data_IF_103472468305
#
_entry.id   IF_103472468305
#
_cell.length_a   1.000
_cell.length_b   1.000
_cell.length_c   1.000
_cell.angle_alpha   90.00
_cell.angle_beta   90.00
_cell.angle_gamma   90.00
#
_symmetry.space_group_name_H-M   'P 1'
#
loop_
_entity.id
_entity.type
_entity.pdbx_description
1 polymer ?
#
# COMPACT_ATOMS: atom_id res chain seq x y z
N UNK A 1 -51.64 19.80 -4.94
CA UNK A 1 -51.08 18.15 -4.64
C UNK A 1 -49.87 18.53 -5.42
N UNK A 2 -48.76 19.78 -5.51
CA UNK A 2 -47.44 19.73 -6.19
C UNK A 2 -46.61 20.04 -5.00
N UNK A 3 -46.89 20.12 -3.22
CA UNK A 3 -45.81 20.13 -2.66
C UNK A 3 -45.20 19.20 -1.91
N UNK A 4 -46.20 17.81 -2.16
CA UNK A 4 -45.67 16.73 -1.11
C UNK A 4 -44.34 16.14 -1.83
N UNK A 5 -44.07 16.44 -3.21
CA UNK A 5 -43.10 15.63 -4.08
C UNK A 5 -41.43 16.02 -3.59
N UNK A 6 -41.58 17.46 -3.07
CA UNK A 6 -40.00 18.14 -3.25
C UNK A 6 -39.38 17.85 -1.43
N UNK A 7 -40.08 17.49 -0.78
CA UNK A 7 -40.24 17.01 0.75
C UNK A 7 -39.49 15.07 0.57
N UNK A 8 -39.54 14.83 -0.35
CA UNK A 8 -39.29 13.32 -0.05
C UNK A 8 -37.51 13.21 -1.06
N UNK A 9 -37.74 14.35 -1.53
CA UNK A 9 -36.57 14.18 -2.87
C UNK A 9 -35.30 14.60 -1.50
N UNK A 10 -35.04 15.52 -0.92
CA UNK A 10 -34.37 16.08 0.14
C UNK A 10 -34.66 15.44 1.45
N UNK A 11 -35.29 14.70 1.72
CA UNK A 11 -35.11 13.37 2.75
C UNK A 11 -34.39 12.61 2.15
N UNK A 12 -34.66 12.03 0.87
CA UNK A 12 -33.17 11.10 0.61
C UNK A 12 -31.71 11.49 0.36
N UNK A 13 -32.02 12.82 -0.10
CA UNK A 13 -30.62 13.30 -0.37
C UNK A 13 -29.85 13.15 0.71
N UNK A 14 -30.57 13.99 1.91
CA UNK A 14 -29.67 13.80 3.25
C UNK A 14 -29.51 12.23 4.07
N UNK A 15 -30.34 11.03 3.53
CA UNK A 15 -30.01 9.93 4.15
C UNK A 15 -28.67 9.38 3.20
N UNK A 16 -28.32 10.11 2.30
CA UNK A 16 -27.43 9.17 1.26
C UNK A 16 -26.22 10.18 1.68
N UNK A 17 -25.88 11.70 1.82
CA UNK A 17 -25.38 12.33 2.82
C UNK A 17 -24.54 11.39 4.16
N UNK A 18 -25.84 11.13 4.92
CA UNK A 18 -25.12 11.14 6.25
C UNK A 18 -24.97 9.57 5.97
N UNK A 19 -25.19 8.44 4.89
CA UNK A 19 -24.70 7.22 4.62
C UNK A 19 -23.44 7.44 4.83
N UNK A 20 -22.68 8.11 3.77
CA UNK A 20 -21.31 8.69 3.48
C UNK A 20 -20.29 8.90 4.68
N UNK A 21 -20.93 9.71 5.85
CA UNK A 21 -20.53 10.56 6.77
C UNK A 21 -20.27 9.24 7.80
N UNK A 22 -20.40 8.09 8.06
CA UNK A 22 -20.65 7.14 8.73
C UNK A 22 -20.11 5.69 8.54
N UNK A 23 -18.68 5.83 7.51
CA UNK A 23 -17.51 4.84 7.69
C UNK A 23 -16.25 5.69 8.64
N UNK A 24 -17.00 5.33 10.36
CA UNK A 24 -16.28 5.62 11.13
C UNK A 24 -14.84 5.50 10.89
N UNK A 25 -14.02 6.40 11.47
CA UNK A 25 -12.65 5.57 11.94
C UNK A 25 -12.00 4.61 12.44
N UNK A 26 -12.01 3.72 11.58
CA UNK A 26 -11.44 2.45 12.43
C UNK A 26 -10.68 2.66 13.56
N UNK A 27 -10.57 2.19 14.55
CA UNK A 27 -9.44 2.96 15.79
C UNK A 27 -8.43 1.90 15.27
N UNK A 28 -6.94 2.86 15.01
CA UNK A 28 -6.10 2.29 14.36
C UNK A 28 -5.42 0.89 14.55
N UNK A 29 -4.90 0.59 15.95
CA UNK A 29 -4.26 -0.71 16.85
C UNK A 29 -5.38 -1.95 16.67
N UNK A 30 -6.76 -1.99 17.01
CA UNK A 30 -7.70 -2.70 17.09
C UNK A 30 -8.43 -3.53 15.47
N UNK A 31 -8.14 -2.60 15.03
CA UNK A 31 -8.91 -2.47 13.43
C UNK A 31 -7.84 -3.39 12.72
N UNK A 32 -6.75 -2.89 12.63
CA UNK A 32 -5.32 -3.45 12.38
C UNK A 32 -4.84 -5.09 11.85
N UNK A 33 -5.02 -5.59 14.09
CA UNK A 33 -4.85 -6.87 14.19
C UNK A 33 -5.64 -7.62 14.29
N UNK A 34 -7.09 -6.80 13.70
CA UNK A 34 -8.30 -7.48 13.78
C UNK A 34 -8.01 -8.12 12.16
N UNK A 35 -8.14 -7.35 11.29
CA UNK A 35 -7.89 -7.59 10.13
C UNK A 35 -6.95 -8.49 8.87
N UNK A 36 -5.54 -8.94 10.09
CA UNK A 36 -4.41 -9.56 9.53
C UNK A 36 -5.38 -10.50 10.27
N UNK A 37 -5.76 -10.54 11.47
CA UNK A 37 -6.80 -12.07 12.21
C UNK A 37 -7.47 -12.79 11.31
N UNK A 38 -8.14 -12.29 10.93
CA UNK A 38 -9.08 -12.26 9.79
C UNK A 38 -8.91 -12.77 8.47
N UNK A 39 -7.95 -12.50 7.87
CA UNK A 39 -6.65 -13.48 6.85
C UNK A 39 -6.64 -14.31 7.13
N UNK A 40 -6.12 -14.39 8.10
CA UNK A 40 -5.12 -16.00 8.43
C UNK A 40 -5.98 -16.60 8.97
N UNK A 41 -7.75 -16.18 9.52
CA UNK A 41 -8.36 -17.23 9.35
C UNK A 41 -8.94 -18.11 8.31
N UNK A 42 -8.95 -16.66 7.19
CA UNK A 42 -9.54 -17.52 6.04
C UNK A 42 -8.46 -18.39 5.27
N UNK A 43 -7.39 -17.78 5.24
CA UNK A 43 -6.30 -18.61 5.26
C UNK A 43 -6.19 -20.03 5.48
N UNK A 44 -6.08 -20.25 6.57
CA UNK A 44 -6.92 -21.63 7.18
C UNK A 44 -7.78 -22.50 7.10
N UNK A 45 -8.78 -22.07 6.52
CA UNK A 45 -9.80 -22.44 5.84
C UNK A 45 -9.55 -23.06 4.56
N UNK A 46 -8.65 -22.26 3.80
CA UNK A 46 -8.31 -22.88 2.24
C UNK A 46 -7.41 -24.16 2.20
N UNK A 47 -7.55 -24.83 1.64
CA UNK A 47 -7.22 -26.34 1.35
C UNK A 47 -5.45 -25.78 0.03
N UNK A 48 -6.20 -25.11 -0.70
CA UNK A 48 -5.56 -24.93 -2.53
C UNK A 48 -3.70 -24.47 -1.63
N UNK A 49 -2.80 -25.16 -1.71
CA UNK A 49 -1.42 -24.45 -1.34
C UNK A 49 -1.18 -22.97 -2.08
N UNK A 50 -1.19 -23.07 -3.38
CA UNK A 50 -0.92 -21.66 -4.25
C UNK A 50 -1.67 -20.92 -3.40
N UNK A 51 -2.93 -20.86 -3.55
CA UNK A 51 -3.39 -19.54 -3.02
C UNK A 51 -3.41 -19.18 -1.39
N UNK A 52 -2.83 -20.17 -0.89
CA UNK A 52 -2.42 -19.94 0.88
C UNK A 52 -0.90 -19.22 0.60
N UNK A 53 0.05 -19.69 -0.15
CA UNK A 53 0.96 -19.29 -0.27
C UNK A 53 1.17 -17.49 -0.48
N UNK A 54 0.31 -17.33 -1.75
CA UNK A 54 -0.36 -15.68 -2.01
C UNK A 54 -0.72 -15.11 -0.89
N UNK A 55 -1.72 -15.34 0.26
CA UNK A 55 -2.11 -14.94 1.05
C UNK A 55 -1.23 -14.90 2.00
N UNK A 56 -0.66 -15.56 3.07
CA UNK A 56 0.94 -15.80 3.48
C UNK A 56 1.81 -13.92 3.21
N UNK A 57 1.45 -14.42 1.92
CA UNK A 57 2.74 -12.60 0.69
C UNK A 57 1.54 -11.78 1.72
N UNK A 58 0.32 -11.53 1.09
CA UNK A 58 -0.58 -10.91 1.76
C UNK A 58 -0.49 -10.31 3.07
N UNK A 59 -0.28 -11.37 3.87
CA UNK A 59 -0.31 -10.69 5.52
C UNK A 59 1.10 -10.21 5.77
N UNK A 60 1.74 -11.08 5.50
CA UNK A 60 3.80 -9.92 5.29
C UNK A 60 3.26 -9.04 5.11
N UNK A 61 3.15 -8.18 3.77
CA UNK A 61 3.21 -7.20 3.45
C UNK A 61 2.18 -5.94 4.35
N UNK A 62 0.84 -6.39 4.52
CA UNK A 62 -0.07 -5.86 5.31
C UNK A 62 0.87 -5.90 6.59
N UNK A 63 1.14 -5.95 7.15
CA UNK A 63 1.78 -6.21 8.04
C UNK A 63 2.81 -5.25 8.56
N UNK A 64 3.69 -4.82 7.38
CA UNK A 64 4.49 -4.33 7.15
C UNK A 64 4.14 -2.81 6.79
N UNK A 65 2.43 -2.46 6.41
CA UNK A 65 2.11 -1.64 6.25
C UNK A 65 1.52 -0.73 7.41
N UNK A 66 1.23 -2.06 8.29
CA UNK A 66 0.94 -1.27 9.27
C UNK A 66 1.95 -0.81 10.25
N UNK A 67 3.12 -1.89 10.33
CA UNK A 67 4.02 -1.25 11.38
C UNK A 67 4.40 -0.14 10.92
N UNK A 68 4.49 0.60 9.53
CA UNK A 68 4.98 1.52 9.11
C UNK A 68 4.04 2.97 9.70
N UNK A 69 2.64 2.52 9.62
CA UNK A 69 1.60 3.53 9.57
C UNK A 69 1.57 3.69 11.17
N UNK A 70 1.78 2.80 11.91
CA UNK A 70 1.84 2.67 13.65
C UNK A 70 3.41 3.34 14.07
N UNK A 71 4.29 3.32 13.59
CA UNK A 71 5.46 4.09 13.88
C UNK A 71 6.05 5.59 13.24
N UNK A 72 5.04 5.68 12.15
CA UNK A 72 5.13 6.90 11.19
C UNK A 72 3.56 7.35 10.66
N UNK A 73 2.92 8.08 11.73
CA UNK A 73 1.29 8.21 11.35
C UNK A 73 1.33 9.71 10.46
N UNK A 74 2.08 10.39 10.11
CA UNK A 74 1.85 11.29 8.87
C UNK A 74 1.91 10.43 7.68
N UNK A 75 2.42 9.32 7.79
CA UNK A 75 2.43 8.17 6.54
C UNK A 75 0.80 7.69 6.29
N UNK A 76 0.16 7.64 7.61
CA UNK A 76 -1.43 7.10 7.59
C UNK A 76 -2.21 7.56 6.19
N UNK A 77 -2.21 9.12 5.93
CA UNK A 77 -3.52 9.50 4.60
C UNK A 77 -3.07 8.35 3.62
N UNK A 78 -1.32 8.42 3.18
CA UNK A 78 -1.04 7.66 1.97
C UNK A 78 -0.97 6.42 2.43
N UNK A 79 -1.54 5.63 3.27
CA UNK A 79 -2.07 4.61 3.40
C UNK A 79 -3.92 4.16 3.40
N UNK A 80 -4.29 5.26 3.76
CA UNK A 80 -5.88 5.63 3.63
C UNK A 80 -6.90 4.35 2.37
N UNK A 81 -6.68 4.56 1.50
CA UNK A 81 -6.99 4.02 0.49
C UNK A 81 -7.08 2.50 1.01
N UNK A 82 -5.75 1.88 0.94
CA UNK A 82 -5.40 0.69 1.05
C UNK A 82 -6.29 -0.56 2.57
N UNK A 83 -5.98 0.71 3.29
CA UNK A 83 -6.49 0.50 4.50
C UNK A 83 -7.97 0.28 4.96
N UNK A 84 -9.02 1.27 4.20
CA UNK A 84 -10.06 1.51 4.07
C UNK A 84 -10.97 0.60 2.60
N UNK A 85 -10.00 0.09 1.77
CA UNK A 85 -10.93 -0.47 0.68
C UNK A 85 -10.01 -1.50 0.12
N UNK A 86 -8.54 -1.41 0.09
CA UNK A 86 -8.24 -2.88 -0.55
C UNK A 86 -7.75 -3.83 0.14
N UNK A 87 -7.97 -3.11 1.80
CA UNK A 87 -7.51 -4.53 1.94
C UNK A 87 -9.12 -5.24 2.86
N UNK A 88 -10.05 -4.46 3.45
CA UNK A 88 -11.34 -4.80 3.58
C UNK A 88 -11.88 -6.09 2.50
N UNK A 89 -11.94 -5.34 0.86
CA UNK A 89 -12.23 -6.01 0.15
C UNK A 89 -11.23 -7.11 -0.12
N UNK A 90 -9.75 -7.53 -0.02
CA UNK A 90 -9.07 -8.44 -0.22
C UNK A 90 -9.90 -9.20 0.48
N UNK A 91 -10.38 -9.02 1.88
CA UNK A 91 -10.79 -9.95 2.84
C UNK A 91 -11.79 -10.58 2.67
N UNK A 92 -12.78 -9.94 1.99
CA UNK A 92 -14.11 -10.26 1.41
C UNK A 92 -13.80 -11.31 0.69
N UNK A 93 -12.83 -10.91 -0.13
CA UNK A 93 -12.65 -11.77 -1.49
C UNK A 93 -12.32 -13.26 -1.16
N UNK A 94 -10.92 -13.28 -0.30
CA UNK A 94 -10.69 -14.16 0.80
C UNK A 94 -11.66 -15.38 1.43
N UNK A 95 -12.60 -14.68 2.09
CA UNK A 95 -13.85 -15.35 3.33
C UNK A 95 -14.81 -16.06 2.01
N UNK A 96 -14.89 -15.50 0.76
CA UNK A 96 -15.33 -15.81 0.11
C UNK A 96 -15.08 -16.93 -0.93
N UNK A 97 -13.50 -17.61 -1.42
CA UNK A 97 -12.91 -18.11 -1.32
C UNK A 97 -13.18 -19.22 -0.93
N UNK A 98 -13.21 -18.94 0.65
CA UNK A 98 -13.10 -20.51 1.92
C UNK A 98 -14.22 -21.10 1.80
N UNK A 99 -15.53 -19.87 1.95
CA UNK A 99 -16.97 -20.56 1.75
C UNK A 99 -17.23 -21.16 0.32
N UNK A 100 -16.73 -21.02 -0.69
CA UNK A 100 -16.96 -21.50 -1.92
C UNK A 100 -16.34 -23.02 -2.02
N UNK A 101 -15.27 -23.31 -1.40
CA UNK A 101 -14.10 -24.58 -0.99
C UNK A 101 -15.07 -25.60 0.33
N UNK A 102 -15.26 -24.75 0.75
CA UNK A 102 -15.83 -25.65 2.25
C UNK A 102 -17.33 -26.07 1.58
N UNK A 103 -18.15 -25.17 0.82
CA UNK A 103 -19.75 -25.75 0.45
C UNK A 103 -19.49 -26.98 -0.30
N UNK A 104 -18.18 -27.43 -0.82
CA UNK A 104 -18.52 -28.83 -2.01
C UNK A 104 -19.32 -28.45 -3.10
N UNK A 105 -19.53 -27.61 -3.30
CA UNK A 105 -20.38 -27.11 -4.83
C UNK A 105 -19.35 -27.36 -5.99
N UNK A 106 -19.33 -27.65 -6.76
CA UNK A 106 -18.84 -27.79 -8.05
C UNK A 106 -19.48 -27.50 -9.13
N UNK A 107 -20.55 -26.30 -9.09
CA UNK A 107 -21.48 -26.19 -9.94
C UNK A 107 -20.60 -24.72 -11.12
N UNK A 108 -20.52 -24.66 -12.05
CA UNK A 108 -19.70 -23.65 -13.43
C UNK A 108 -19.51 -22.38 -12.18
N UNK A 109 -20.76 -21.72 -11.71
CA UNK A 109 -20.86 -20.43 -11.23
C UNK A 109 -19.52 -20.27 -9.97
N UNK A 110 -19.82 -21.37 -9.14
CA UNK A 110 -18.93 -21.36 -7.85
C UNK A 110 -17.51 -21.67 -8.47
N UNK A 111 -17.14 -22.49 -9.11
CA UNK A 111 -15.54 -22.72 -9.99
C UNK A 111 -15.30 -21.29 -11.07
N UNK A 112 -15.92 -20.54 -11.63
CA UNK A 112 -15.80 -19.41 -12.06
C UNK A 112 -15.39 -18.39 -10.94
N UNK A 113 -16.33 -18.25 -10.18
CA UNK A 113 -16.22 -17.47 -9.58
C UNK A 113 -14.24 -17.27 -8.28
N UNK A 114 -14.05 -18.92 -8.01
CA UNK A 114 -13.43 -18.80 -7.06
C UNK A 114 -12.02 -18.61 -8.40
N UNK A 115 -11.93 -19.16 -9.43
CA UNK A 115 -10.75 -19.20 -10.80
C UNK A 115 -10.59 -17.74 -10.65
N UNK A 116 -11.48 -16.89 -10.83
CA UNK A 116 -11.51 -15.24 -10.60
C UNK A 116 -10.98 -14.75 -9.49
N UNK A 117 -11.27 -15.09 -8.59
CA UNK A 117 -10.31 -14.91 -7.21
C UNK A 117 -9.14 -15.42 -7.47
N UNK A 118 -8.47 -16.73 -7.79
CA UNK A 118 -7.60 -16.99 -7.78
C UNK A 118 -6.56 -16.29 -9.03
N UNK A 119 -7.19 -15.66 -9.83
CA UNK A 119 -6.35 -15.12 -10.80
C UNK A 119 -6.39 -13.77 -10.97
N UNK A 120 -6.86 -12.89 -10.00
CA UNK A 120 -6.58 -11.39 -8.86
C UNK A 120 -5.93 -11.61 -8.29
N UNK A 121 -5.48 -12.91 -7.58
CA UNK A 121 -4.77 -12.80 -6.43
C UNK A 121 -3.06 -11.90 -6.99
N UNK A 122 -2.46 -12.36 -7.52
CA UNK A 122 -1.50 -12.38 -7.89
C UNK A 122 -1.28 -10.13 -8.19
N UNK A 123 -2.62 -9.85 -8.82
CA UNK A 123 -2.72 -8.57 -9.05
C UNK A 123 -2.80 -7.91 -7.57
N UNK A 124 -3.40 -8.27 -6.81
CA UNK A 124 -3.82 -8.14 -5.39
C UNK A 124 -2.24 -7.77 -4.86
N UNK A 125 -1.46 -9.28 -4.25
CA UNK A 125 -0.18 -8.90 -4.21
C UNK A 125 0.92 -8.14 -4.90
N UNK A 126 0.63 -7.99 -6.08
CA UNK A 126 1.39 -6.48 -6.69
C UNK A 126 0.63 -5.45 -6.35
N UNK A 127 -0.29 -5.10 -5.98
CA UNK A 127 -1.01 -3.87 -5.43
C UNK A 127 -0.68 -3.54 -3.89
N UNK A 128 -0.61 -3.90 -3.11
CA UNK A 128 -0.25 -4.45 -1.64
C UNK A 128 1.60 -4.06 -1.64
N UNK A 129 2.17 -4.62 -2.54
CA UNK A 129 3.86 -4.49 -2.98
C UNK A 129 4.47 -3.03 -3.35
N UNK A 130 3.09 -2.65 -4.25
CA UNK A 130 3.61 -0.84 -4.43
C UNK A 130 3.00 0.07 -3.45
N UNK A 131 1.90 -0.70 -2.42
CA UNK A 131 1.48 0.38 -1.67
C UNK A 131 2.38 0.20 -0.48
N UNK A 132 3.25 -0.35 -0.38
CA UNK A 132 4.37 -0.18 0.94
C UNK A 132 5.28 0.52 0.07
N UNK A 133 5.88 -0.32 -1.06
CA UNK A 133 7.01 0.75 -1.67
C UNK A 133 6.96 2.34 -1.93
N UNK A 134 5.20 2.90 -1.92
CA UNK A 134 5.28 4.28 -2.10
C UNK A 134 4.90 4.70 -0.24
N UNK A 135 4.85 3.77 0.67
CA UNK A 135 5.18 4.31 1.90
C UNK A 135 6.51 5.01 2.05
N UNK A 136 7.51 4.33 1.67
CA UNK A 136 9.30 4.31 1.47
C UNK A 136 9.29 5.94 0.79
N UNK A 137 8.56 5.93 -0.64
CA UNK A 137 8.64 7.13 -1.36
C UNK A 137 9.65 8.55 -0.99
N UNK A 138 9.05 9.29 -0.11
CA UNK A 138 9.44 10.33 0.92
C UNK A 138 11.26 10.13 1.34
N UNK A 139 11.26 8.62 1.81
CA UNK A 139 12.53 8.61 2.68
C UNK A 139 13.41 8.53 1.67
N UNK A 140 13.26 7.70 0.82
CA UNK A 140 14.02 7.46 -0.58
C UNK A 140 14.47 8.86 -1.34
N UNK A 141 13.53 10.06 -1.37
CA UNK A 141 13.81 10.87 -2.01
C UNK A 141 14.78 11.91 -1.13
N UNK A 142 14.82 11.77 0.06
CA UNK A 142 15.73 12.61 1.30
C UNK A 142 16.80 11.90 0.85
N UNK A 143 16.92 10.42 1.29
CA UNK A 143 17.90 10.27 0.92
C UNK A 143 19.00 10.35 -0.31
N UNK A 144 18.41 10.46 -1.31
CA UNK A 144 19.15 11.15 -2.60
C UNK A 144 19.52 12.30 -2.57
N UNK A 145 18.25 13.41 -2.00
CA UNK A 145 19.12 14.40 -1.63
C UNK A 145 20.40 14.70 -0.46
N UNK A 146 20.15 13.76 0.19
CA UNK A 146 21.48 13.53 1.24
C UNK A 146 22.68 13.32 0.45
N UNK A 147 23.13 11.80 -0.58
CA UNK A 147 23.53 11.46 -1.45
C UNK A 147 24.23 13.14 -2.07
N UNK A 148 23.75 13.79 -2.68
CA UNK A 148 23.76 14.92 -3.49
C UNK A 148 24.66 15.69 -3.00
N UNK A 149 24.33 16.10 -1.52
CA UNK A 149 24.99 17.16 -0.67
C UNK A 149 26.34 16.44 -0.40
N UNK A 150 25.98 15.65 -0.10
CA UNK A 150 27.44 14.61 0.23
C UNK A 150 28.54 14.82 -0.98
N UNK A 151 27.72 14.50 -2.19
CA UNK A 151 28.98 14.28 -3.45
C UNK A 151 29.58 15.86 -3.74
N UNK A 152 28.49 16.93 -3.23
CA UNK A 152 28.79 18.40 -3.53
C UNK A 152 30.19 18.69 -2.63
N UNK A 153 30.10 18.08 -1.15
CA UNK A 153 31.06 18.25 0.13
C UNK A 153 32.41 17.71 -0.96
N UNK A 154 32.27 16.34 -1.24
CA UNK A 154 33.72 15.53 -1.46
C UNK A 154 34.23 16.12 -2.67
N UNK A 155 33.62 16.66 -3.89
CA UNK A 155 33.63 17.11 -4.87
C UNK A 155 34.68 18.95 -4.43
N UNK A 156 34.08 19.36 -3.42
CA UNK A 156 34.78 20.87 -2.69
C UNK A 156 35.99 20.74 -2.36
N UNK A 157 36.07 19.46 -0.90
CA UNK A 157 37.19 19.31 -0.42
C UNK A 157 38.30 18.36 -0.90
N UNK A 158 37.92 17.89 -2.65
CA UNK A 158 38.67 17.49 -3.39
C UNK A 158 39.25 18.17 -4.07
N UNK A 159 38.97 19.50 -4.46
CA UNK A 159 39.41 20.71 -5.19
C UNK A 159 40.35 21.43 -4.05
N UNK A 160 39.78 21.67 -3.06
CA UNK A 160 40.73 22.63 -1.93
C UNK A 160 41.94 21.53 -1.47
N UNK A 161 42.09 19.91 -1.75
CA UNK A 161 43.10 19.39 -1.58
C UNK A 161 44.12 19.63 -2.43
N UNK A 162 43.81 19.74 -4.05
CA UNK A 162 43.84 20.14 -5.07
C UNK A 162 44.71 21.15 -5.61
N UNK A 163 43.96 22.39 -4.64
CA UNK A 163 45.11 23.26 -4.76
C UNK A 163 45.93 23.65 -3.51
N UNK A 164 45.78 22.98 -2.30
CA UNK A 164 46.79 22.62 -1.34
C UNK A 164 48.13 22.03 -1.83
N UNK A 165 47.55 21.44 -2.44
CA UNK A 165 48.87 20.32 -3.02
C UNK A 165 49.81 21.09 -4.07
N UNK A 166 49.02 21.85 -4.59
CA UNK A 166 49.95 22.66 -5.59
C UNK A 166 49.55 21.91 -7.28
N UNK A 167 48.75 20.75 -7.31
CA UNK A 167 48.80 19.83 -8.87
C UNK A 167 47.89 20.65 -9.59
N UNK A 168 47.06 21.77 -9.39
CA UNK A 168 46.29 22.62 -10.26
C UNK A 168 47.00 23.44 -11.24
N UNK A 169 48.78 23.41 -10.57
CA UNK A 169 49.03 24.72 -11.39
C UNK A 169 49.77 24.28 -12.61
N UNK A 170 50.13 23.06 -12.85
CA UNK A 170 51.17 22.04 -13.72
C UNK A 170 50.60 21.89 -15.01
N UNK A 171 49.26 22.16 -15.43
CA UNK A 171 48.47 22.07 -17.09
C UNK A 171 48.47 23.62 -17.76
N UNK A 172 49.13 24.57 -17.26
CA UNK A 172 49.06 26.04 -17.94
C UNK A 172 50.24 26.38 -18.85
N UNK A 173 51.39 25.79 -18.53
CA UNK A 173 52.39 25.74 -19.52
C UNK A 173 53.01 25.21 -20.60
N UNK A 174 52.54 24.48 -21.54
CA UNK A 174 52.95 23.65 -22.21
C UNK A 174 52.40 24.02 -23.59
N UNK A 175 51.56 25.40 -23.61
CA UNK A 175 51.91 25.89 -24.86
C UNK A 175 52.28 26.93 -25.19
N UNK A 176 53.80 27.19 -25.04
CA UNK A 176 53.82 28.61 -26.03
C UNK A 176 55.31 28.44 -26.47
N UNK A 177 55.81 27.04 -27.52
CA UNK A 177 56.50 27.63 -28.34
C UNK A 177 56.39 26.78 -29.71
#
# INVERSE_FOLDING_TARGET
VLVRSFAAAEDMEKEREQKEDKAAPVETEQGCSGQLRDIRRANDRIADPVISAKIDRLEDLAGRIFRIVEEEPEKKPKASTFLNYYLPTTQKLLDSYADFEESGVSGENVSQAKQRIADTMDKIVAGFERQLDQLYQSDAMDVDSDIRVMEQMLRRDGASIAEDFGMGAAAAQEQTE
#
